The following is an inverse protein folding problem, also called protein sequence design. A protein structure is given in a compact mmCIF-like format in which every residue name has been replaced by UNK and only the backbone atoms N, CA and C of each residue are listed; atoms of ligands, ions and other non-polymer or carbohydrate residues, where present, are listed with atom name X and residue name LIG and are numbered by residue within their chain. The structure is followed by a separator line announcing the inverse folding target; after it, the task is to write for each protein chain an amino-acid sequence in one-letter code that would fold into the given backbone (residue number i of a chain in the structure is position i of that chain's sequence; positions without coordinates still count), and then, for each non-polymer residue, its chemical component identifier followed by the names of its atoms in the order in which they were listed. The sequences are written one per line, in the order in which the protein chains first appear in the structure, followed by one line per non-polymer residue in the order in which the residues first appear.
data_IF_634014409435
#
_entry.id   IF_634014409435
#
_cell.length_a   1.000
_cell.length_b   1.000
_cell.length_c   1.000
_cell.angle_alpha   90.00
_cell.angle_beta   90.00
_cell.angle_gamma   90.00
#
_symmetry.space_group_name_H-M   'P 1'
#
loop_
_entity.id
_entity.type
_entity.pdbx_description
1 polymer ?
#
# COMPACT_ATOMS: atom_id res chain seq x y z
N UNK A 1 -4.58 -5.45 1.04
CA UNK A 1 -5.68 -6.12 2.10
C UNK A 1 -5.23 -6.92 3.61
N UNK A 2 -4.56 -7.75 2.80
CA UNK A 2 -3.23 -8.62 4.06
C UNK A 2 -2.86 -8.04 5.25
N UNK A 3 -2.42 -6.96 4.63
CA UNK A 3 -1.20 -5.89 6.23
C UNK A 3 -2.46 -5.19 7.20
N UNK A 4 -3.36 -5.07 6.43
CA UNK A 4 -4.36 -4.20 7.41
C UNK A 4 -5.49 -5.66 8.24
N UNK A 5 -5.50 -6.75 7.58
CA UNK A 5 -6.19 -7.67 8.86
C UNK A 5 -5.32 -8.04 10.20
N UNK A 6 -4.08 -7.58 9.80
CA UNK A 6 -3.04 -8.03 10.73
C UNK A 6 -2.55 -7.04 12.25
N UNK A 7 -2.16 -5.96 10.87
CA UNK A 7 -0.81 -5.28 11.27
C UNK A 7 -1.92 -4.69 12.94
N UNK A 8 -2.93 -3.97 12.91
CA UNK A 8 -3.46 -3.47 14.33
C UNK A 8 -3.51 -4.85 15.47
N UNK A 9 -3.68 -5.61 15.17
CA UNK A 9 -3.46 -6.88 15.73
C UNK A 9 -2.46 -7.01 16.38
N UNK A 10 -1.44 -7.05 15.52
CA UNK A 10 0.06 -7.14 16.24
C UNK A 10 0.66 -5.97 16.79
N UNK A 11 0.06 -4.64 16.34
CA UNK A 11 0.55 -3.35 17.21
C UNK A 11 0.19 -3.77 18.69
N UNK A 12 -1.09 -4.29 19.14
CA UNK A 12 -1.65 -4.41 20.45
C UNK A 12 -1.39 -5.58 21.07
N UNK A 13 -0.61 -6.65 20.33
CA UNK A 13 -0.13 -7.49 21.21
C UNK A 13 1.37 -7.16 21.70
N UNK A 14 2.03 -6.42 20.78
CA UNK A 14 3.69 -6.23 21.19
C UNK A 14 3.33 -4.83 21.87
N UNK A 15 1.95 -4.02 22.04
CA UNK A 15 2.05 -2.83 22.68
C UNK A 15 2.66 -2.07 22.22
N UNK A 16 2.74 -1.87 20.52
CA UNK A 16 3.72 -0.93 19.81
C UNK A 16 2.72 -0.07 19.32
N UNK A 17 3.01 1.03 19.19
CA UNK A 17 2.64 2.45 18.37
C UNK A 17 1.88 1.97 17.10
N UNK A 18 1.10 2.45 16.34
CA UNK A 18 0.84 2.24 14.85
C UNK A 18 0.58 3.48 13.99
N UNK A 19 1.05 3.51 13.29
CA UNK A 19 0.93 4.39 11.83
C UNK A 19 0.22 3.51 11.12
N UNK A 20 -1.19 4.05 10.52
CA UNK A 20 -1.64 3.24 9.02
C UNK A 20 -1.91 3.90 8.03
N UNK A 21 -1.69 3.44 7.02
CA UNK A 21 -2.39 4.24 5.93
C UNK A 21 -1.38 5.44 5.31
N UNK A 22 0.11 5.38 5.78
CA UNK A 22 1.19 6.39 5.32
C UNK A 22 1.13 6.64 3.91
N UNK A 23 1.50 7.67 3.39
CA UNK A 23 1.70 7.91 1.90
C UNK A 23 3.18 8.24 2.09
N UNK A 24 3.84 8.55 2.99
CA UNK A 24 5.44 8.95 2.89
C UNK A 24 6.13 8.90 3.85
N UNK A 25 7.38 9.91 4.19
CA UNK A 25 7.96 9.69 5.31
C UNK A 25 8.64 11.06 5.25
N UNK A 26 9.19 11.37 6.16
CA UNK A 26 10.05 13.18 6.32
C UNK A 26 10.75 13.08 7.42
N UNK A 27 11.64 14.03 7.74
CA UNK A 27 12.28 14.44 9.04
C UNK A 27 11.72 15.45 9.36
N UNK A 28 11.58 15.71 10.79
CA UNK A 28 10.61 17.07 11.65
C UNK A 28 11.51 16.52 12.49
N UNK A 29 12.13 17.60 12.84
CA UNK A 29 13.14 17.97 14.40
C UNK A 29 14.22 16.55 14.85
N UNK A 30 14.83 16.19 13.51
CA UNK A 30 16.14 15.15 13.36
C UNK A 30 14.92 13.42 13.95
N UNK A 31 13.11 13.22 13.98
CA UNK A 31 12.68 12.46 13.77
C UNK A 31 12.35 11.84 12.55
N UNK A 32 11.86 10.35 12.57
CA UNK A 32 11.24 9.97 11.17
C UNK A 32 9.88 10.50 11.45
N UNK A 33 9.10 11.14 10.61
CA UNK A 33 7.29 11.56 10.76
C UNK A 33 7.05 10.65 9.57
N UNK A 34 5.97 10.01 9.70
CA UNK A 34 4.76 9.02 8.52
C UNK A 34 4.24 10.27 8.26
N UNK A 35 4.03 10.24 7.13
CA UNK A 35 3.19 11.18 6.69
C UNK A 35 1.32 10.46 5.97
N UNK A 36 0.52 10.92 6.76
CA UNK A 36 -0.60 10.64 6.52
C UNK A 36 -1.93 11.68 6.47
N UNK A 37 -2.76 10.82 5.48
CA UNK A 37 -3.54 11.66 4.89
C UNK A 37 -4.60 11.53 5.90
N UNK A 38 -5.53 12.34 5.92
CA UNK A 38 -6.49 13.25 7.17
C UNK A 38 -7.78 13.68 6.44
N UNK A 39 -9.32 13.24 6.79
CA UNK A 39 -10.32 13.48 6.18
C UNK A 39 -10.43 13.63 5.16
N UNK A 40 -9.96 12.56 4.09
CA UNK A 40 -9.96 11.98 3.11
C UNK A 40 -9.59 12.65 1.75
N UNK A 41 -8.33 12.59 2.84
CA UNK A 41 -6.87 13.32 1.84
C UNK A 41 -6.84 15.07 1.68
N UNK A 42 -7.46 15.77 2.66
CA UNK A 42 -7.87 17.13 2.42
C UNK A 42 -6.98 17.63 3.59
N UNK A 43 -6.13 16.94 4.42
CA UNK A 43 -5.39 17.37 5.62
C UNK A 43 -4.12 16.35 5.50
N UNK A 44 -2.86 16.47 5.30
CA UNK A 44 -1.94 15.85 5.28
C UNK A 44 -1.05 15.87 7.66
N UNK A 45 -1.56 15.10 7.59
CA UNK A 45 -0.61 14.60 9.45
C UNK A 45 0.69 14.29 9.56
N UNK A 46 1.85 14.84 9.73
CA UNK A 46 3.12 14.06 10.22
C UNK A 46 2.94 13.30 11.45
N UNK A 47 2.88 12.19 11.62
CA UNK A 47 3.36 11.37 12.70
C UNK A 47 4.49 10.66 13.08
N UNK A 48 5.00 11.26 14.45
CA UNK A 48 5.86 10.84 15.06
C UNK A 48 5.91 10.12 15.97
N UNK A 49 6.16 8.71 16.22
CA UNK A 49 5.67 7.70 17.18
C UNK A 49 6.88 7.82 18.21
N UNK A 50 6.36 7.36 19.24
CA UNK A 50 6.74 7.85 20.69
C UNK A 50 7.59 6.39 21.03
N UNK A 51 8.45 6.24 21.94
CA UNK A 51 9.13 5.36 22.55
C UNK A 51 10.03 4.20 21.66
N UNK A 52 10.96 3.55 22.57
CA UNK A 52 11.74 3.12 22.31
C UNK A 52 11.39 1.29 21.69
N UNK A 53 10.50 1.48 21.88
CA UNK A 53 10.19 -0.38 21.15
C UNK A 53 9.65 -0.48 19.80
N UNK A 54 9.31 -2.03 18.98
CA UNK A 54 9.14 -1.97 17.72
C UNK A 54 8.14 -0.67 17.37
N UNK A 55 8.11 -0.19 16.55
CA UNK A 55 7.22 0.69 15.66
C UNK A 55 6.94 -0.17 14.32
N UNK A 56 5.10 -0.10 14.65
CA UNK A 56 4.22 -0.34 12.91
C UNK A 56 3.70 0.32 12.57
N UNK A 57 4.26 0.24 10.94
CA UNK A 57 3.96 1.52 9.93
C UNK A 57 3.16 0.36 8.76
N UNK A 58 2.17 1.04 8.44
CA UNK A 58 1.92 0.43 7.32
C UNK A 58 2.24 1.34 6.33
N UNK A 59 2.16 1.36 4.88
CA UNK A 59 2.11 2.54 3.60
C UNK A 59 1.08 1.92 2.74
N UNK A 60 0.24 2.91 1.80
CA UNK A 60 -0.38 2.76 0.51
C UNK A 60 0.15 2.24 -0.42
N UNK A 61 -0.78 1.36 -1.10
CA UNK A 61 -0.15 0.68 -2.73
C UNK A 61 0.21 2.37 -3.19
N UNK A 62 1.84 1.94 -3.51
CA UNK A 62 2.34 3.18 -4.79
C UNK A 62 2.72 4.81 -3.63
N UNK A 63 3.16 4.57 -2.54
CA UNK A 63 3.19 5.58 -2.09
C UNK A 63 4.57 5.90 -2.19
N UNK A 64 5.53 4.35 -2.48
CA UNK A 64 7.12 4.89 -2.76
C UNK A 64 7.05 4.16 -4.27
N UNK A 65 7.41 4.63 -5.27
CA UNK A 65 7.63 3.65 -6.86
C UNK A 65 9.20 2.37 -6.20
N UNK A 66 8.91 1.63 -6.98
CA UNK A 66 9.97 0.82 -6.92
C UNK A 66 10.68 0.70 -7.89
N UNK A 67 10.95 1.39 -8.80
CA UNK A 67 12.08 2.17 -9.69
C UNK A 67 12.79 3.28 -9.49
N UNK A 68 12.33 4.01 -8.32
CA UNK A 68 12.88 4.93 -7.82
C UNK A 68 13.65 4.90 -6.67
N UNK A 69 13.85 3.61 -6.06
CA UNK A 69 14.48 2.81 -5.04
C UNK A 69 15.82 2.58 -5.23
N UNK A 70 16.95 3.22 -4.85
CA UNK A 70 18.36 3.45 -4.87
C UNK A 70 18.63 1.73 -4.31
N UNK A 71 18.66 0.74 -5.20
CA UNK A 71 19.83 -0.42 -4.94
C UNK A 71 21.13 -0.45 -4.22
N UNK A 72 21.42 -1.24 -3.26
CA UNK A 72 22.41 -1.40 -2.64
C UNK A 72 23.65 -2.25 -3.80
N UNK A 73 24.87 -2.26 -3.50
CA UNK A 73 25.66 -3.09 -4.07
C UNK A 73 25.11 -4.40 -4.03
N UNK A 74 24.94 -4.88 -3.21
CA UNK A 74 24.29 -6.21 -2.73
C UNK A 74 23.47 -6.78 -2.43
N UNK A 75 22.58 -8.09 -2.25
CA UNK A 75 21.34 -8.11 -1.75
C UNK A 75 21.77 -8.49 -0.23
N UNK A 76 20.55 -7.74 0.82
CA UNK A 76 20.79 -8.11 2.12
C UNK A 76 20.48 -10.08 2.34
N UNK A 77 20.79 -10.93 3.43
CA UNK A 77 21.11 -12.25 3.73
C UNK A 77 19.65 -12.80 3.82
N UNK A 78 18.76 -12.96 3.39
CA UNK A 78 17.75 -13.77 3.89
C UNK A 78 17.83 -14.81 4.77
N UNK A 79 17.47 -14.52 6.15
CA UNK A 79 17.34 -15.86 6.97
C UNK A 79 15.89 -16.82 6.94
N UNK A 80 15.90 -17.76 6.58
CA UNK A 80 14.26 -18.77 6.77
C UNK A 80 14.41 -18.54 8.11
N UNK A 81 13.19 -18.71 8.18
CA UNK A 81 12.59 -18.57 10.08
C UNK A 81 11.17 -19.36 9.40
N UNK A 82 11.09 -20.97 10.41
CA UNK A 82 10.24 -21.70 10.60
C UNK A 82 9.22 -21.06 11.74
N UNK A 83 8.00 -20.97 11.33
CA UNK A 83 7.07 -20.44 11.91
C UNK A 83 6.57 -21.68 12.78
N UNK A 84 6.52 -21.82 13.69
CA UNK A 84 5.76 -22.97 15.07
C UNK A 84 3.99 -22.65 14.48
N UNK A 85 3.49 -22.62 13.40
CA UNK A 85 2.28 -22.98 13.45
C UNK A 85 1.46 -24.01 12.68
N UNK A 86 0.53 -23.99 13.63
CA UNK A 86 -0.76 -25.78 13.45
C UNK A 86 -1.47 -25.02 12.22
N UNK A 87 -1.18 -25.23 11.11
CA UNK A 87 -2.02 -24.77 10.10
C UNK A 87 -3.09 -25.30 10.08
N UNK A 88 -3.93 -26.89 10.66
CA UNK A 88 -4.91 -26.96 10.96
C UNK A 88 -6.03 -26.16 11.87
N UNK A 89 -5.46 -25.63 13.07
CA UNK A 89 -5.97 -25.23 13.64
C UNK A 89 -6.35 -23.34 13.71
N UNK A 90 -5.72 -23.01 11.99
CA UNK A 90 -6.29 -21.87 11.26
C UNK A 90 -7.61 -21.48 10.80
N UNK A 91 -8.67 -21.28 11.03
CA UNK A 91 -10.32 -21.24 11.09
C UNK A 91 -10.73 -20.25 10.11
N UNK A 92 -9.59 -19.25 9.31
CA UNK A 92 -9.77 -18.93 7.83
C UNK A 92 -8.89 -19.39 6.89
N UNK A 93 -9.20 -19.90 5.48
CA UNK A 93 -8.63 -20.88 5.02
C UNK A 93 -8.87 -19.42 3.64
N UNK A 94 -7.57 -18.98 3.45
CA UNK A 94 -7.93 -18.53 1.71
C UNK A 94 -8.19 -18.99 0.63
N UNK A 95 -8.86 -18.75 -0.35
CA UNK A 95 -9.57 -19.61 -1.61
C UNK A 95 -8.38 -18.78 -2.51
N UNK A 96 -8.31 -19.30 -3.68
CA UNK A 96 -7.41 -19.07 -4.89
C UNK A 96 -8.41 -17.25 -5.47
N UNK A 97 -7.60 -16.50 -5.58
CA UNK A 97 -7.63 -15.02 -6.08
C UNK A 97 -9.00 -15.61 -6.96
N UNK A 98 -10.10 -15.45 -7.56
CA UNK A 98 -10.82 -15.01 -8.59
C UNK A 98 -10.82 -13.62 -9.68
N UNK A 99 -11.11 -13.54 -10.96
CA UNK A 99 -11.53 -12.74 -11.59
C UNK A 99 -12.61 -12.84 -11.96
N UNK A 100 -13.20 -11.45 -11.60
CA UNK A 100 -14.64 -11.75 -12.48
C UNK A 100 -14.31 -11.67 -14.19
N UNK A 101 -13.41 -11.35 -14.73
CA UNK A 101 -13.55 -11.39 -16.09
C UNK A 101 -12.00 -12.01 -16.00
N UNK A 102 -11.95 -13.01 -17.31
CA UNK A 102 -10.35 -13.56 -17.97
C UNK A 102 -9.80 -12.32 -18.95
N UNK A 103 -10.37 -11.00 -19.05
CA UNK A 103 -10.00 -9.85 -20.33
C UNK A 103 -10.00 -9.10 -18.88
N UNK A 104 -10.11 -8.91 -17.88
CA UNK A 104 -10.05 -7.46 -17.00
C UNK A 104 -8.70 -6.90 -16.95
N UNK A 105 -7.88 -5.76 -17.84
CA UNK A 105 -6.96 -5.50 -17.17
C UNK A 105 -6.50 -5.20 -15.55
N UNK A 106 -5.73 -5.12 -15.15
CA UNK A 106 -5.29 -5.17 -14.03
C UNK A 106 -4.59 -3.68 -14.13
N UNK A 107 -5.98 -2.30 -13.62
CA UNK A 107 -5.52 -0.92 -13.54
C UNK A 107 -4.33 -0.51 -12.84
N UNK A 108 -3.95 -1.60 -11.69
CA UNK A 108 -3.00 -1.00 -10.72
C UNK A 108 -1.53 -1.24 -11.39
N UNK A 109 -1.55 -1.77 -12.32
CA UNK A 109 -0.16 -1.91 -12.68
C UNK A 109 0.30 -0.74 -14.61
N UNK A 110 -0.89 -0.08 -14.74
CA UNK A 110 -0.77 0.80 -15.62
C UNK A 110 -0.11 1.77 -15.15
N UNK A 111 0.68 1.98 -16.43
CA UNK A 111 1.88 3.44 -15.96
C UNK A 111 0.44 4.83 -16.29
N UNK A 112 0.05 4.96 -16.89
CA UNK A 112 -0.91 5.59 -17.20
C UNK A 112 -2.44 5.28 -17.51
N UNK A 113 -3.05 6.26 -16.82
CA UNK A 113 -4.74 5.89 -16.84
C UNK A 113 -5.58 7.26 -17.13
N UNK A 114 -6.26 6.76 -18.56
CA UNK A 114 -7.07 8.19 -18.86
C UNK A 114 -8.65 7.88 -18.73
N UNK A 115 -9.53 8.31 -17.98
CA UNK A 115 -10.83 8.09 -17.37
C UNK A 115 -11.47 9.04 -17.97
N UNK A 116 -12.83 8.24 -18.28
CA UNK A 116 -13.58 9.41 -19.39
C UNK A 116 -14.88 8.90 -18.29
N UNK A 117 -15.89 10.30 -18.18
CA UNK A 117 -16.91 10.50 -17.85
C UNK A 117 -18.23 10.88 -18.31
N UNK A 118 -19.10 11.05 -17.93
CA UNK A 118 -20.46 11.14 -18.89
C UNK A 118 -20.32 12.90 -19.52
N UNK A 119 -19.75 13.31 -18.95
CA UNK A 119 -18.99 14.74 -19.82
C UNK A 119 -19.00 14.35 -21.38
N UNK A 120 -18.02 13.23 -21.50
CA UNK A 120 -18.15 12.80 -22.81
C UNK A 120 -18.80 13.30 -24.04
N UNK A 121 -20.17 12.93 -23.52
CA UNK A 121 -21.49 13.13 -24.45
C UNK A 121 -21.43 12.10 -25.11
N UNK A 122 -20.57 11.49 -25.64
CA UNK A 122 -21.13 10.52 -27.13
C UNK A 122 -19.50 10.04 -27.05
N UNK A 123 -19.94 8.21 -27.89
CA UNK A 123 -19.17 7.35 -27.59
C UNK A 123 -17.91 8.33 -29.11
N UNK A 124 -18.50 8.97 -30.46
CA UNK A 124 -17.58 9.59 -30.80
C UNK A 124 -16.09 10.25 -30.32
N UNK A 125 -16.38 10.72 -29.09
CA UNK A 125 -15.24 11.75 -28.63
C UNK A 125 -14.41 10.39 -27.36
N UNK A 126 -14.90 9.21 -27.57
CA UNK A 126 -13.66 8.69 -26.65
C UNK A 126 -12.58 8.41 -27.79
N UNK A 127 -12.37 8.45 -28.65
CA UNK A 127 -10.89 8.38 -29.31
C UNK A 127 -9.67 9.24 -29.03
N UNK A 128 -10.32 10.51 -28.69
CA UNK A 128 -9.38 11.68 -27.86
C UNK A 128 -8.83 11.15 -26.44
N UNK A 129 -9.60 10.69 -26.48
CA UNK A 129 -9.11 9.63 -24.45
C UNK A 129 -7.82 8.43 -24.87
N UNK A 130 -8.65 7.80 -25.84
CA UNK A 130 -7.53 6.97 -26.65
C UNK A 130 -5.97 6.84 -26.95
N UNK A 131 -6.29 8.23 -28.03
CA UNK A 131 -5.04 8.73 -28.30
C UNK A 131 -4.41 9.66 -27.15
N UNK A 132 -4.97 9.97 -25.94
CA UNK A 132 -4.40 10.27 -24.58
C UNK A 132 -3.68 9.41 -24.22
N UNK A 133 -4.14 7.84 -24.23
CA UNK A 133 -3.58 6.68 -23.15
C UNK A 133 -2.25 6.20 -24.61
N UNK A 134 -2.47 6.00 -25.37
CA UNK A 134 -1.05 5.93 -26.32
C UNK A 134 0.10 6.75 -25.82
#
# INVERSE_FOLDING_TARGET
YQTRDFAAKLAARLGAPLAADCVGLKTVDGRTAFVRLMFQGKVNADVVLEGSGPHIVTFQIGAFRADAVKKGASPAPVKPMAAAVDVAAIRQKPEAPFREAKQAVDLSQAERIVSVGRGIKGPEHIEIAKQLAE
#
